data_IF_950484224161
#
_entry.id   IF_950484224161
#
_cell.length_a   1.000
_cell.length_b   1.000
_cell.length_c   1.000
_cell.angle_alpha   90.00
_cell.angle_beta   90.00
_cell.angle_gamma   90.00
#
_symmetry.space_group_name_H-M   'P 1'
#
loop_
_entity.id
_entity.type
_entity.pdbx_description
1 polymer ?
#
# COMPACT_ATOMS: atom_id res chain seq x y z
N UNK A 1 21.55 31.04 -13.36
CA UNK A 1 20.42 31.43 -13.59
C UNK A 1 20.01 32.03 -12.08
N UNK A 2 19.67 33.07 -11.86
CA UNK A 2 19.37 34.20 -10.80
C UNK A 2 17.77 34.06 -10.49
N UNK A 3 17.69 32.81 -9.28
CA UNK A 3 16.26 32.56 -8.76
C UNK A 3 16.38 33.84 -7.77
N UNK A 4 15.51 34.20 -7.78
CA UNK A 4 14.87 35.49 -6.17
C UNK A 4 14.51 34.33 -5.66
N UNK A 5 14.52 35.28 -4.24
CA UNK A 5 14.29 34.72 -3.15
C UNK A 5 12.68 34.20 -3.06
N UNK A 6 11.70 35.00 -3.48
CA UNK A 6 9.99 33.70 -3.92
C UNK A 6 10.59 32.87 -4.52
N UNK A 7 10.95 32.99 -5.71
CA UNK A 7 10.60 31.68 -6.51
C UNK A 7 11.54 30.36 -5.81
N UNK A 8 12.68 30.55 -4.87
CA UNK A 8 13.39 29.72 -4.01
C UNK A 8 12.26 29.26 -3.05
N UNK A 9 11.74 29.99 -2.06
CA UNK A 9 10.34 29.80 -1.66
C UNK A 9 9.27 28.61 -2.03
N UNK A 10 8.81 29.24 -3.00
CA UNK A 10 7.91 28.56 -4.07
C UNK A 10 8.28 26.78 -4.21
N UNK A 11 9.60 26.51 -4.61
CA UNK A 11 10.52 25.43 -4.79
C UNK A 11 10.22 24.77 -3.82
N UNK A 12 11.32 25.75 -2.40
CA UNK A 12 10.96 24.20 -1.05
C UNK A 12 10.02 24.23 -0.59
N UNK A 13 8.70 25.28 -0.80
CA UNK A 13 7.75 24.45 -0.88
C UNK A 13 6.95 23.72 -1.17
N UNK A 14 6.73 23.86 -2.85
CA UNK A 14 6.57 22.35 -3.42
C UNK A 14 7.02 21.24 -3.07
N UNK A 15 7.98 21.35 -2.61
CA UNK A 15 9.13 19.62 -2.49
C UNK A 15 8.37 19.53 -1.17
N UNK A 16 8.12 20.46 -0.11
CA UNK A 16 7.46 20.10 1.01
C UNK A 16 6.24 19.15 0.98
N UNK A 17 5.17 19.69 0.61
CA UNK A 17 4.62 19.30 -0.05
C UNK A 17 4.06 18.67 -0.86
N UNK A 18 4.59 18.29 -1.63
CA UNK A 18 4.97 16.51 -2.37
C UNK A 18 5.29 15.79 -1.72
N UNK A 19 6.58 16.08 -0.80
CA UNK A 19 7.21 14.34 0.29
C UNK A 19 5.61 14.75 1.37
N UNK A 20 5.31 15.52 2.16
CA UNK A 20 3.95 15.32 2.57
C UNK A 20 3.08 14.36 1.89
N UNK A 21 2.97 14.67 0.68
CA UNK A 21 1.74 13.59 0.24
C UNK A 21 1.90 12.52 -0.13
N UNK A 22 3.14 12.21 -0.70
CA UNK A 22 3.88 10.71 -0.57
C UNK A 22 3.86 10.07 0.74
N UNK A 23 4.59 11.15 1.90
CA UNK A 23 3.91 10.13 3.06
C UNK A 23 2.73 9.75 3.49
N UNK A 24 1.45 11.14 3.08
CA UNK A 24 0.19 9.91 3.64
C UNK A 24 0.09 9.30 2.54
N UNK A 25 0.43 9.38 1.25
CA UNK A 25 0.10 7.90 0.34
C UNK A 25 0.98 6.60 1.19
N UNK A 26 1.80 6.22 1.75
CA UNK A 26 2.86 5.63 2.21
C UNK A 26 2.17 4.63 3.25
N UNK A 27 1.27 5.77 4.06
CA UNK A 27 0.70 5.18 5.04
C UNK A 27 -0.68 4.89 5.27
N UNK A 28 -1.93 5.51 4.06
CA UNK A 28 -3.00 5.68 3.50
C UNK A 28 -2.75 4.00 2.66
N UNK A 29 -1.88 3.58 2.50
CA UNK A 29 -1.62 2.11 1.85
C UNK A 29 -1.06 1.64 2.63
N UNK A 30 -0.19 1.77 3.63
CA UNK A 30 -0.66 0.33 4.95
C UNK A 30 -2.16 -0.04 5.32
N UNK A 31 -2.65 1.33 5.96
CA UNK A 31 -3.81 1.19 6.60
C UNK A 31 -4.67 0.04 5.86
N UNK A 32 -4.92 0.92 4.57
CA UNK A 32 -5.90 0.14 2.81
C UNK A 32 -5.33 -1.45 3.26
N UNK A 33 -4.27 -1.86 3.42
CA UNK A 33 -3.52 -3.39 2.83
C UNK A 33 -4.22 -4.15 4.64
N UNK A 34 -4.03 -3.28 6.11
CA UNK A 34 -4.38 -3.88 6.92
C UNK A 34 -6.02 -4.30 6.84
N UNK A 35 -6.62 -2.92 6.52
CA UNK A 35 -8.02 -3.28 6.32
C UNK A 35 -8.52 -4.39 5.29
N UNK A 36 -7.89 -5.16 4.14
CA UNK A 36 -8.07 -5.78 2.79
C UNK A 36 -7.73 -7.29 3.93
N UNK A 37 -6.51 -7.44 4.53
CA UNK A 37 -6.44 -8.74 5.10
C UNK A 37 -7.02 -8.86 6.16
N UNK A 38 -8.00 -7.79 6.91
CA UNK A 38 -8.54 -8.05 8.13
C UNK A 38 -10.11 -8.81 7.59
N UNK A 39 -10.52 -8.30 6.60
CA UNK A 39 -11.76 -8.94 5.90
C UNK A 39 -11.44 -10.40 5.16
N UNK A 40 -10.29 -10.48 4.56
CA UNK A 40 -9.90 -12.07 4.14
C UNK A 40 -10.14 -12.88 5.47
N UNK A 41 -10.79 -14.01 4.50
CA UNK A 41 -10.65 -15.29 5.04
C UNK A 41 -9.43 -16.04 5.55
N UNK A 42 -9.62 -15.84 7.19
CA UNK A 42 -8.23 -17.15 7.57
C UNK A 42 -7.48 -18.06 6.43
N UNK A 43 -8.64 -18.73 6.10
CA UNK A 43 -8.12 -20.12 4.68
C UNK A 43 -7.73 -19.51 4.11
N UNK A 44 -8.05 -17.77 3.05
CA UNK A 44 -7.39 -17.43 1.54
C UNK A 44 -5.94 -16.85 2.09
N UNK A 45 -6.24 -16.21 3.03
CA UNK A 45 -4.89 -15.71 3.78
C UNK A 45 -3.89 -16.93 3.96
N UNK A 46 -3.80 -18.10 4.89
CA UNK A 46 -2.41 -18.76 4.64
C UNK A 46 -2.53 -19.97 3.25
N UNK A 47 -3.62 -19.65 2.96
CA UNK A 47 -2.71 -20.30 1.19
C UNK A 47 -2.15 -18.91 0.44
N UNK A 48 -2.55 -17.71 0.84
CA UNK A 48 -1.46 -16.88 -0.17
C UNK A 48 -0.24 -16.52 0.81
N UNK A 49 -0.01 -17.12 1.48
CA UNK A 49 1.01 -16.53 2.83
C UNK A 49 2.09 -17.69 2.10
N UNK A 50 1.25 -19.24 2.46
CA UNK A 50 1.67 -20.25 2.28
C UNK A 50 2.79 -20.45 0.77
N UNK A 51 2.05 -19.61 -0.27
CA UNK A 51 2.16 -19.78 -1.58
C UNK A 51 3.44 -18.55 -2.30
N UNK A 52 3.49 -17.34 -0.88
CA UNK A 52 4.53 -16.28 -1.05
C UNK A 52 5.60 -16.48 -0.49
N UNK A 53 5.39 -17.73 0.65
CA UNK A 53 6.44 -17.98 1.74
C UNK A 53 6.85 -17.02 2.84
N UNK A 54 7.55 -17.74 3.46
CA UNK A 54 7.87 -16.99 5.00
C UNK A 54 8.58 -15.38 4.88
N UNK A 55 7.88 -14.32 5.63
CA UNK A 55 8.09 -12.67 5.03
C UNK A 55 7.59 -11.93 4.44
N UNK A 56 6.40 -12.67 3.75
CA UNK A 56 5.61 -11.64 2.54
C UNK A 56 5.30 -10.66 3.46
N UNK A 57 5.64 -9.36 2.44
CA UNK A 57 4.80 -8.28 3.11
C UNK A 57 3.12 -8.50 2.86
N UNK A 58 2.32 -7.69 3.80
CA UNK A 58 1.22 -6.97 3.70
C UNK A 58 0.64 -7.00 2.35
N UNK A 59 1.43 -6.06 1.44
CA UNK A 59 1.31 -5.75 0.47
C UNK A 59 1.42 -6.52 -0.65
N UNK A 60 2.29 -7.91 -0.39
CA UNK A 60 2.16 -9.01 -1.34
C UNK A 60 1.05 -9.50 -1.19
N UNK A 61 0.67 -9.81 -0.01
CA UNK A 61 -0.47 -10.43 0.23
C UNK A 61 -1.78 -10.18 -0.37
N UNK A 62 -1.90 -8.85 -0.10
CA UNK A 62 -2.83 -7.87 -0.84
C UNK A 62 -3.42 -8.02 -2.11
N UNK A 63 -2.24 -7.79 -2.68
CA UNK A 63 -1.77 -7.78 -4.33
C UNK A 63 -2.58 -8.92 -4.56
N UNK A 64 -1.90 -9.99 -4.47
CA UNK A 64 -1.85 -11.65 -4.51
C UNK A 64 -3.52 -11.82 -4.52
N UNK A 65 -3.91 -11.41 -3.36
CA UNK A 65 -5.82 -11.57 -3.01
C UNK A 65 -6.44 -11.00 -4.42
N UNK A 66 -6.12 -9.73 -4.21
CA UNK A 66 -7.04 -8.76 -5.08
C UNK A 66 -6.78 -9.22 -6.70
N UNK A 67 -5.66 -10.09 -7.28
CA UNK A 67 -5.53 -9.97 -8.57
C UNK A 67 -6.54 -11.39 -8.59
N UNK A 68 -6.31 -12.32 -7.82
CA UNK A 68 -7.79 -13.54 -8.18
C UNK A 68 -8.96 -13.70 -6.90
N UNK A 69 -9.17 -11.98 -6.85
CA UNK A 69 -10.34 -12.34 -5.85
C UNK A 69 -11.31 -13.19 -5.21
N UNK A 70 -12.25 -13.14 -6.52
CA UNK A 70 -13.48 -14.33 -7.11
C UNK A 70 -12.69 -15.66 -6.31
N UNK A 71 -11.57 -16.40 -6.62
CA UNK A 71 -11.02 -18.08 -6.43
C UNK A 71 -10.99 -17.64 -4.94
N UNK A 72 -10.01 -16.83 -4.03
CA UNK A 72 -9.81 -16.39 -2.84
C UNK A 72 -11.00 -16.48 -1.87
N UNK A 73 -12.28 -15.74 -2.28
CA UNK A 73 -13.71 -15.79 -1.84
C UNK A 73 -14.34 -17.10 -1.65
N UNK A 74 -13.90 -17.58 -2.77
CA UNK A 74 -14.76 -18.91 -3.23
C UNK A 74 -14.01 -20.06 -2.21
N UNK A 75 -12.85 -19.62 -0.90
CA UNK A 75 -12.08 -20.82 -0.59
C UNK A 75 -13.13 -20.70 0.93
N UNK A 76 -13.86 -20.12 1.36
CA UNK A 76 -14.75 -20.03 2.15
C UNK A 76 -15.57 -21.55 2.78
N UNK A 77 -14.62 -22.37 3.21
CA UNK A 77 -15.04 -23.51 4.05
C UNK A 77 -14.06 -23.73 5.26
#
# INVERSE_FOLDING_TARGET
>A
MNINKVSKQIAVFALGFTGFFFLLGIVGKSDYNEEVIYNMTETAYNVIVDSLGEGCSDTQIVKTYLSNKDYYDSLNW
#
